data_IF_791376404930
#
_entry.id   IF_791376404930
#
_cell.length_a   1.000
_cell.length_b   1.000
_cell.length_c   1.000
_cell.angle_alpha   90.00
_cell.angle_beta   90.00
_cell.angle_gamma   90.00
#
_symmetry.space_group_name_H-M   'P 1'
#
loop_
_entity.id
_entity.type
_entity.pdbx_description
1 polymer ?
#
# COMPACT_ATOMS: atom_id res chain seq x y z
N UNK A 1 49.01 24.77 -3.59
CA UNK A 1 49.05 23.47 -4.35
C UNK A 1 48.05 22.79 -3.42
N UNK A 2 46.97 22.58 -4.61
CA UNK A 2 45.85 21.87 -4.39
C UNK A 2 46.07 20.40 -3.82
N UNK A 3 45.80 19.94 -2.80
CA UNK A 3 45.73 18.18 -2.41
C UNK A 3 44.97 17.73 -3.02
N UNK A 4 45.37 17.01 -4.13
CA UNK A 4 44.70 15.60 -4.69
C UNK A 4 44.23 14.82 -4.31
N UNK A 5 43.37 14.14 -3.26
CA UNK A 5 42.83 12.85 -2.23
C UNK A 5 42.51 11.79 -2.79
N UNK A 6 43.38 11.16 -3.42
CA UNK A 6 42.96 9.79 -4.54
C UNK A 6 42.18 9.21 -3.66
N UNK A 7 40.66 8.72 -3.88
CA UNK A 7 39.96 8.07 -3.76
C UNK A 7 40.78 6.77 -3.99
N UNK A 8 40.70 5.58 -2.76
CA UNK A 8 40.82 3.96 -3.56
C UNK A 8 39.78 3.58 -4.94
N UNK A 9 40.27 2.97 -5.45
CA UNK A 9 39.52 2.76 -6.45
C UNK A 9 38.80 1.45 -5.84
N UNK A 10 37.20 2.12 -6.10
CA UNK A 10 36.27 0.97 -5.92
C UNK A 10 35.68 -0.66 -6.71
N UNK A 11 36.46 -1.47 -5.24
CA UNK A 11 36.18 -2.83 -5.83
C UNK A 11 34.64 -2.92 -6.36
N UNK A 12 34.32 -3.86 -7.87
CA UNK A 12 33.43 -4.11 -8.06
C UNK A 12 32.67 -5.14 -7.35
N UNK A 13 31.36 -4.91 -7.14
CA UNK A 13 30.64 -5.41 -6.25
C UNK A 13 30.15 -7.19 -7.02
N UNK A 14 31.12 -8.39 -6.73
CA UNK A 14 31.00 -9.16 -7.14
C UNK A 14 29.27 -9.71 -7.11
N UNK A 15 28.45 -10.01 -8.40
CA UNK A 15 27.17 -10.47 -8.34
C UNK A 15 27.24 -11.45 -7.69
N UNK A 16 26.01 -11.45 -6.51
CA UNK A 16 26.37 -12.76 -5.55
C UNK A 16 24.71 -13.67 -6.44
N UNK A 17 25.36 -14.37 -6.71
CA UNK A 17 23.72 -15.30 -7.29
C UNK A 17 23.06 -15.42 -5.47
N UNK A 18 21.85 -14.40 -5.86
CA UNK A 18 20.88 -15.07 -4.85
C UNK A 18 20.19 -16.74 -4.92
N UNK A 19 20.57 -17.60 -4.75
CA UNK A 19 20.04 -18.52 -4.81
C UNK A 19 18.39 -18.43 -4.04
N UNK A 20 17.39 -18.39 -4.63
CA UNK A 20 16.18 -18.19 -3.77
C UNK A 20 16.00 -19.41 -2.77
N UNK A 21 15.40 -18.97 -1.79
CA UNK A 21 15.37 -20.07 -0.85
C UNK A 21 14.28 -21.16 -1.01
N UNK A 22 13.66 -20.90 -1.90
CA UNK A 22 12.75 -21.74 -2.72
C UNK A 22 13.73 -23.28 -3.16
N UNK A 23 14.77 -23.25 -3.92
CA UNK A 23 16.04 -24.52 -4.03
C UNK A 23 16.05 -25.42 -2.85
N UNK A 24 16.29 -24.72 -1.73
CA UNK A 24 16.43 -25.16 -0.52
C UNK A 24 15.47 -26.25 -0.06
N UNK A 25 14.32 -26.12 -0.40
CA UNK A 25 12.81 -26.53 -0.10
C UNK A 25 12.21 -27.76 -1.00
N UNK A 26 12.96 -27.79 -2.09
CA UNK A 26 12.30 -28.92 -3.24
C UNK A 26 13.67 -29.79 -2.89
N UNK A 27 14.84 -29.42 -2.45
CA UNK A 27 16.07 -30.63 -2.29
C UNK A 27 15.77 -30.86 -0.82
N UNK A 28 15.26 -30.39 0.12
CA UNK A 28 14.69 -30.90 1.59
C UNK A 28 13.89 -32.32 1.31
N UNK A 29 12.58 -31.96 0.34
CA UNK A 29 11.41 -32.66 -0.23
C UNK A 29 11.60 -34.39 -0.43
N UNK A 30 12.80 -33.79 -1.42
CA UNK A 30 13.48 -35.18 -2.50
C UNK A 30 14.63 -35.91 -1.20
N UNK A 31 14.64 -35.77 -0.40
CA UNK A 31 15.55 -36.29 0.37
C UNK A 31 15.07 -37.06 1.71
N UNK A 32 13.27 -37.21 1.45
CA UNK A 32 12.33 -37.56 2.54
C UNK A 32 11.30 -38.06 2.13
N UNK A 33 11.04 -38.33 1.16
CA UNK A 33 9.72 -39.15 0.94
C UNK A 33 8.48 -38.89 1.17
N UNK A 34 8.59 -37.61 1.79
CA UNK A 34 7.34 -36.77 2.93
C UNK A 34 6.77 -36.32 1.67
N UNK A 35 5.53 -36.87 1.60
CA UNK A 35 4.51 -35.81 0.69
C UNK A 35 3.61 -34.70 1.95
N UNK A 36 4.47 -34.23 2.00
CA UNK A 36 3.67 -32.39 2.99
C UNK A 36 2.26 -32.42 1.86
N UNK A 37 1.52 -32.58 2.03
CA UNK A 37 0.50 -32.21 1.99
C UNK A 37 0.05 -31.17 3.22
N UNK A 38 0.75 -30.10 2.85
CA UNK A 38 0.19 -28.93 3.92
C UNK A 38 -1.62 -28.26 3.47
N UNK A 39 -2.47 -29.08 5.09
CA UNK A 39 -3.52 -28.90 4.99
C UNK A 39 -3.74 -27.96 4.35
N UNK A 40 -4.45 -27.51 3.67
CA UNK A 40 -4.97 -25.72 3.35
C UNK A 40 -6.16 -25.67 4.08
N UNK A 41 -5.40 -25.32 5.51
CA UNK A 41 -6.27 -24.13 5.87
C UNK A 41 -6.43 -23.33 5.33
N UNK A 42 -8.45 -22.71 4.82
CA UNK A 42 -8.62 -21.70 4.65
C UNK A 42 -7.95 -20.65 5.99
N UNK A 43 -7.35 -19.39 5.21
CA UNK A 43 -7.06 -18.68 6.80
C UNK A 43 -8.68 -18.16 6.82
N UNK A 44 -8.76 -17.78 7.99
CA UNK A 44 -10.02 -17.25 8.55
C UNK A 44 -10.11 -15.75 7.87
N UNK A 45 -11.00 -15.35 7.59
CA UNK A 45 -11.60 -14.13 6.80
C UNK A 45 -10.96 -12.87 7.85
N UNK A 46 -10.67 -11.47 7.03
CA UNK A 46 -9.91 -10.80 7.66
C UNK A 46 -11.36 -9.43 8.40
N UNK A 47 -10.92 -9.30 9.69
CA UNK A 47 -12.07 -8.35 10.34
C UNK A 47 -11.28 -7.02 9.58
N UNK A 48 -12.61 -6.76 9.22
CA UNK A 48 -12.48 -5.06 8.32
C UNK A 48 -12.56 -3.81 9.80
N UNK A 49 -13.31 -4.36 10.71
CA UNK A 49 -14.04 -3.60 11.34
C UNK A 49 -12.84 -2.33 12.06
N UNK A 50 -11.60 -2.51 12.28
CA UNK A 50 -10.56 -1.43 12.76
C UNK A 50 -10.64 -0.24 11.61
N UNK A 51 -11.11 -1.09 10.15
CA UNK A 51 -10.62 0.77 8.77
C UNK A 51 -11.52 1.33 8.90
N UNK A 52 -13.47 0.46 9.00
CA UNK A 52 -14.21 1.07 8.56
C UNK A 52 -14.66 2.13 9.30
N UNK A 53 -15.50 2.82 8.16
CA UNK A 53 -15.87 4.76 8.82
C UNK A 53 -15.62 5.68 7.87
N UNK A 54 -15.93 6.64 8.47
CA UNK A 54 -15.38 8.05 8.40
C UNK A 54 -14.44 8.39 8.30
N UNK A 55 -13.48 9.01 7.66
CA UNK A 55 -12.27 9.55 8.29
C UNK A 55 -11.68 10.79 7.79
N UNK A 56 -11.27 11.92 8.51
CA UNK A 56 -11.29 13.03 8.04
C UNK A 56 -9.83 13.86 8.19
N UNK A 57 -9.42 14.93 6.96
CA UNK A 57 -8.22 14.98 7.29
C UNK A 57 -7.72 15.76 8.42
N UNK A 58 -6.81 15.34 9.40
CA UNK A 58 -6.72 16.25 10.52
C UNK A 58 -6.15 17.59 10.22
N UNK A 59 -5.20 18.27 8.89
CA UNK A 59 -5.37 19.47 8.01
C UNK A 59 -6.38 19.47 7.59
N UNK A 60 -7.35 20.68 8.10
CA UNK A 60 -8.74 21.34 7.47
C UNK A 60 -8.48 22.11 6.41
N UNK A 61 -7.55 22.82 5.88
CA UNK A 61 -6.80 23.57 4.81
C UNK A 61 -5.87 22.30 3.95
N UNK A 62 -6.29 20.88 3.53
CA UNK A 62 -5.41 20.33 2.99
C UNK A 62 -6.24 20.68 1.48
N UNK A 63 -5.40 20.27 0.33
CA UNK A 63 -5.27 20.49 -0.95
C UNK A 63 -5.71 19.62 -1.46
N UNK A 64 -5.47 18.06 -0.97
CA UNK A 64 -5.54 16.76 -1.18
C UNK A 64 -6.51 15.91 -1.09
N UNK A 65 -6.83 15.51 -0.12
CA UNK A 65 -7.95 14.47 0.59
C UNK A 65 -8.56 14.67 1.88
N UNK A 66 -9.65 15.49 1.71
CA UNK A 66 -10.27 16.70 3.15
C UNK A 66 -10.89 15.05 3.91
N UNK A 67 -11.37 13.88 3.05
CA UNK A 67 -12.38 12.81 3.99
C UNK A 67 -12.48 11.95 2.30
N UNK A 68 -12.18 10.58 3.68
CA UNK A 68 -12.27 9.33 2.70
C UNK A 68 -13.97 8.64 3.77
N UNK A 69 -14.34 7.50 3.15
CA UNK A 69 -14.70 6.64 3.62
C UNK A 69 -14.74 5.26 3.13
N UNK A 70 -14.54 4.51 4.33
CA UNK A 70 -14.35 2.89 4.40
C UNK A 70 -15.82 1.97 4.63
N UNK A 71 -16.22 1.28 3.56
CA UNK A 71 -17.55 0.12 3.79
C UNK A 71 -16.52 -1.28 3.47
N UNK A 72 -17.67 -2.11 3.82
CA UNK A 72 -17.93 -3.46 3.70
C UNK A 72 -18.81 -4.00 3.18
N UNK A 73 -19.01 -4.73 2.47
CA UNK A 73 -20.36 -6.14 1.87
C UNK A 73 -19.31 -7.19 1.89
N UNK A 74 -19.59 -8.14 3.30
CA UNK A 74 -19.29 -9.00 3.73
C UNK A 74 -17.70 -9.00 3.59
N UNK A 75 -16.63 -9.99 3.25
CA UNK A 75 -15.69 -9.90 3.43
C UNK A 75 -14.59 -8.70 2.05
N UNK A 76 -15.16 -7.90 1.34
CA UNK A 76 -14.97 -7.15 0.14
C UNK A 76 -15.61 -5.55 0.76
N UNK A 77 -13.91 -4.94 0.87
CA UNK A 77 -13.59 -3.58 1.41
C UNK A 77 -13.56 -2.52 0.13
N UNK A 78 -14.27 -1.68 0.24
CA UNK A 78 -14.62 -0.45 -0.56
C UNK A 78 -14.41 0.87 -0.10
N UNK A 79 -13.60 1.75 -0.72
CA UNK A 79 -13.57 3.02 -0.43
C UNK A 79 -13.91 3.96 -1.46
N UNK A 80 -14.30 5.21 -0.89
CA UNK A 80 -15.07 6.66 -1.17
C UNK A 80 -13.89 8.04 -0.79
N UNK A 81 -13.57 8.49 -1.73
CA UNK A 81 -12.33 8.76 -1.56
C UNK A 81 -13.10 10.60 -2.32
N UNK A 82 -13.38 11.87 -1.59
CA UNK A 82 -13.49 12.92 -1.70
C UNK A 82 -11.96 13.86 -1.78
N UNK A 83 -11.64 14.60 -2.94
CA UNK A 83 -10.84 15.22 -3.08
C UNK A 83 -10.86 17.27 -2.98
N UNK A 84 -10.42 17.70 -2.32
CA UNK A 84 -10.30 19.24 -2.34
C UNK A 84 -10.77 19.98 -3.20
N UNK A 85 -11.66 20.50 -3.67
CA UNK A 85 -12.01 21.13 -4.67
C UNK A 85 -12.59 22.37 -3.95
N UNK A 86 -12.92 23.40 -5.11
CA UNK A 86 -13.99 24.71 -4.61
C UNK A 86 -14.76 24.95 -5.69
N UNK A 87 -16.27 25.38 -5.20
CA UNK A 87 -16.80 25.48 -3.98
C UNK A 87 -16.90 24.36 -3.08
N UNK A 88 -17.38 23.30 -4.06
CA UNK A 88 -18.00 21.73 -3.31
C UNK A 88 -16.13 20.58 -3.45
N UNK A 89 -16.06 19.58 -2.68
CA UNK A 89 -15.21 18.51 -2.79
C UNK A 89 -15.82 17.74 -4.15
N UNK A 90 -14.45 17.39 -4.93
CA UNK A 90 -14.68 16.56 -5.61
C UNK A 90 -14.45 15.34 -5.76
N UNK A 91 -15.84 14.17 -5.87
CA UNK A 91 -15.83 13.03 -5.79
C UNK A 91 -15.49 12.13 -6.28
N UNK A 92 -14.14 11.29 -6.06
CA UNK A 92 -13.45 10.13 -7.09
C UNK A 92 -13.96 9.17 -6.90
N UNK A 93 -15.45 8.86 -6.78
CA UNK A 93 -16.44 7.91 -6.14
C UNK A 93 -15.97 6.65 -5.44
N UNK A 94 -16.43 5.82 -5.22
CA UNK A 94 -16.35 4.32 -4.79
C UNK A 94 -15.20 3.43 -5.67
N UNK A 95 -14.65 3.04 -4.75
CA UNK A 95 -13.93 1.68 -5.88
C UNK A 95 -13.29 0.70 -4.69
N UNK A 96 -12.91 -0.48 -5.04
CA UNK A 96 -12.70 -1.65 -4.54
C UNK A 96 -11.68 -1.39 -4.01
N UNK A 97 -11.29 -1.63 -2.74
CA UNK A 97 -9.85 -1.99 -2.10
C UNK A 97 -9.62 -3.24 -1.44
N UNK A 98 -8.17 -3.61 -1.28
CA UNK A 98 -7.62 -4.79 -0.84
C UNK A 98 -6.84 -4.23 0.61
N UNK A 99 -7.90 -5.64 1.92
CA UNK A 99 -7.16 -5.00 3.02
C UNK A 99 -5.98 -6.03 3.38
N UNK A 100 -5.30 -5.84 4.11
CA UNK A 100 -4.19 -6.73 4.64
C UNK A 100 -3.97 -6.62 6.51
N UNK A 101 -3.75 -7.88 6.90
CA UNK A 101 -3.06 -7.54 8.61
C UNK A 101 -2.10 -7.56 8.79
N UNK A 102 -2.05 -7.43 9.61
CA UNK A 102 -0.38 -6.79 9.81
C UNK A 102 0.76 -8.21 10.34
N UNK A 103 0.43 -9.71 10.30
CA UNK A 103 1.06 -10.73 9.99
C UNK A 103 0.40 -11.66 9.32
N UNK A 104 0.75 -12.51 8.92
CA UNK A 104 0.17 -14.13 8.42
C UNK A 104 -0.83 -15.05 9.20
N UNK A 105 -0.26 -14.38 10.56
CA UNK A 105 -1.32 -15.10 11.38
C UNK A 105 -2.44 -14.63 12.57
N UNK A 106 -2.66 -12.80 11.63
CA UNK A 106 -3.36 -12.09 12.30
C UNK A 106 -4.62 -11.57 11.32
N UNK A 107 -5.78 -11.66 11.91
CA UNK A 107 -7.65 -11.42 11.32
C UNK A 107 -7.34 -9.81 11.57
N UNK A 108 -7.08 -8.88 12.30
CA UNK A 108 -7.88 -7.52 12.16
C UNK A 108 -6.76 -6.84 10.89
N UNK A 109 -7.87 -5.84 10.08
CA UNK A 109 -7.06 -5.56 8.89
C UNK A 109 -6.42 -4.24 9.35
N UNK A 110 -5.39 -3.79 9.15
CA UNK A 110 -4.31 -2.87 10.10
C UNK A 110 -4.17 -1.75 8.27
N UNK A 111 -4.36 -2.44 6.65
CA UNK A 111 -3.90 -1.48 6.16
C UNK A 111 -4.81 -2.04 5.15
N UNK A 112 -4.48 -0.92 4.07
CA UNK A 112 -5.41 -1.24 2.77
C UNK A 112 -4.68 -0.35 1.42
N UNK A 113 -5.08 -0.84 0.20
CA UNK A 113 -4.66 -0.63 -0.70
C UNK A 113 -6.08 -0.19 -2.07
N UNK A 114 -5.66 0.79 -3.21
CA UNK A 114 -6.69 1.03 -3.93
C UNK A 114 -6.20 1.49 -4.84
N UNK A 115 -6.81 1.69 -5.96
CA UNK A 115 -6.57 1.98 -7.44
C UNK A 115 -7.52 3.32 -8.24
N UNK A 116 -7.38 4.05 -8.06
CA UNK A 116 -8.54 5.72 -8.81
C UNK A 116 -7.32 5.31 -10.41
N UNK A 117 -8.28 5.22 -11.15
CA UNK A 117 -7.90 5.48 -12.51
C UNK A 117 -9.19 6.47 -13.30
N UNK A 118 -8.59 7.83 -13.04
CA UNK A 118 -8.97 9.01 -14.00
C UNK A 118 -8.03 9.20 -15.74
N UNK A 119 -8.80 9.82 -16.44
CA UNK A 119 -8.23 9.99 -17.62
C UNK A 119 -6.93 10.47 -17.87
N UNK A 120 -6.69 11.47 -16.71
CA UNK A 120 -5.34 12.22 -16.91
C UNK A 120 -4.03 11.58 -15.88
N UNK A 121 -4.80 10.66 -14.87
CA UNK A 121 -3.82 10.06 -13.81
C UNK A 121 -4.37 9.34 -13.21
N UNK A 122 -3.34 8.06 -12.77
CA UNK A 122 -3.66 6.89 -11.66
C UNK A 122 -3.11 7.20 -10.41
N UNK A 123 -4.01 6.97 -9.62
CA UNK A 123 -3.84 7.71 -8.10
C UNK A 123 -3.60 5.81 -7.22
N UNK A 124 -2.66 5.59 -6.71
CA UNK A 124 -2.55 4.68 -5.65
C UNK A 124 -2.77 4.92 -4.34
N UNK A 125 -3.92 4.09 -3.79
CA UNK A 125 -4.20 4.99 -2.74
C UNK A 125 -3.82 3.77 -1.52
N UNK A 126 -2.83 4.00 -0.38
CA UNK A 126 -2.65 3.33 0.47
C UNK A 126 -2.81 3.92 1.89
N UNK A 127 -3.79 2.86 2.74
CA UNK A 127 -3.72 3.65 4.21
C UNK A 127 -3.15 2.55 5.51
N UNK A 128 -2.97 3.21 6.29
CA UNK A 128 -2.25 2.31 7.34
C UNK A 128 -2.81 2.50 8.72
N UNK A 129 -3.67 1.98 9.73
CA UNK A 129 -4.01 1.71 10.87
C UNK A 129 -2.67 2.35 11.67
N UNK A 130 -2.09 3.17 12.22
CA UNK A 130 -1.13 3.50 13.68
C UNK A 130 -1.79 4.50 14.56
N UNK A 131 -1.02 4.22 15.56
CA UNK A 131 -2.12 5.40 17.05
C UNK A 131 -3.15 5.28 16.91
N UNK A 132 -4.42 4.67 16.50
CA UNK A 132 -5.73 5.50 16.75
C UNK A 132 -6.20 6.24 15.38
N UNK A 133 -5.13 6.71 14.46
CA UNK A 133 -5.31 7.65 12.94
C UNK A 133 -4.74 6.41 11.94
N UNK A 134 -5.46 6.73 10.60
CA UNK A 134 -5.39 6.58 9.69
C UNK A 134 -4.21 7.10 8.62
N UNK A 135 -3.37 6.86 8.50
CA UNK A 135 -1.95 7.53 8.20
C UNK A 135 -2.36 7.10 6.16
N UNK A 136 -2.44 8.02 5.30
CA UNK A 136 -3.06 7.56 3.80
C UNK A 136 -1.77 8.49 3.11
N UNK A 137 -1.24 7.63 2.09
CA UNK A 137 -0.10 7.70 1.32
C UNK A 137 -1.07 7.73 -0.41
N UNK A 138 -0.75 8.78 -0.92
CA UNK A 138 -1.33 8.31 -2.29
C UNK A 138 0.31 8.81 -3.29
N UNK A 139 -0.14 7.60 -4.48
CA UNK A 139 1.04 7.82 -5.87
C UNK A 139 0.11 8.02 -6.65
N UNK A 140 0.75 9.29 -7.26
CA UNK A 140 -0.47 9.88 -8.44
C UNK A 140 1.20 10.13 -10.05
N UNK A 141 0.36 8.97 -10.78
CA UNK A 141 1.22 8.75 -12.44
C UNK A 141 0.29 9.72 -12.95
N UNK A 142 0.68 10.88 -13.84
CA UNK A 142 0.23 11.09 -14.71
C UNK A 142 0.27 10.15 -16.11
N UNK A 143 -0.91 9.71 -16.78
CA UNK A 143 -1.14 9.00 -18.06
C UNK A 143 -1.09 10.02 -19.03
N UNK A 144 -1.65 11.16 -19.08
CA UNK A 144 -2.21 12.23 -20.26
C UNK A 144 -0.69 12.68 -21.30
N UNK A 145 0.58 12.58 -21.23
CA UNK A 145 1.46 12.81 -21.83
C UNK A 145 1.32 14.56 -21.49
N UNK A 146 0.98 15.36 -20.15
CA UNK A 146 1.20 16.89 -20.35
C UNK A 146 3.01 16.90 -19.41
N UNK A 147 3.51 16.10 -19.23
CA UNK A 147 4.76 15.98 -18.91
C UNK A 147 4.71 16.93 -17.38
N UNK A 148 4.00 16.55 -16.39
CA UNK A 148 3.82 16.54 -15.35
C UNK A 148 4.62 15.37 -14.62
N UNK A 149 5.13 15.89 -13.19
CA UNK A 149 5.92 15.05 -12.81
C UNK A 149 4.91 14.07 -11.91
N UNK A 150 5.51 12.91 -11.86
CA UNK A 150 4.54 11.59 -10.51
C UNK A 150 5.02 12.09 -9.41
N UNK A 151 3.96 12.42 -8.61
CA UNK A 151 4.42 12.74 -7.04
C UNK A 151 3.53 11.95 -5.86
N UNK A 152 4.43 12.15 -4.53
CA UNK A 152 3.19 11.50 -3.40
C UNK A 152 3.23 12.52 -2.67
N UNK A 153 1.90 11.98 -2.13
CA UNK A 153 1.67 13.02 -0.60
C UNK A 153 1.00 11.95 0.90
N UNK A 154 1.09 12.68 1.40
CA UNK A 154 0.93 11.69 2.66
C UNK A 154 -0.28 12.66 3.52
N UNK A 155 -1.64 12.00 3.95
CA UNK A 155 -2.67 12.55 4.77
C UNK A 155 -2.39 11.52 6.22
N UNK A 156 -2.80 12.57 6.87
CA UNK A 156 -2.90 12.20 8.80
C UNK A 156 -4.21 12.42 8.88
N UNK A 157 -5.44 10.83 8.77
CA UNK A 157 -6.97 11.38 9.52
C UNK A 157 -7.30 10.20 10.40
N UNK A 158 -8.47 11.47 11.14
CA UNK A 158 -9.21 10.75 12.23
C UNK A 158 -10.65 10.31 12.27
N UNK A 159 -10.82 9.82 13.12
CA UNK A 159 -12.24 9.55 13.48
C UNK A 159 -13.27 10.31 13.95
#
# INVERSE_FOLDING_TARGET
>A
MPIVTEHPPVKPITKHEFKAPMDMLETAAELKGITLEAPKAVPPPLDLKPLLGTWLNCDKNTRGIPKLELTASGTALSIHVWGACTPTFCDWKTVPAKAFADSVCSTPAVAFTALYRFSFVETTVIGRLQFGALFVETFDHFIDGSGREDYNAVYIMSR
#
